data_IF_131566278761
#
_entry.id   IF_131566278761
#
_cell.length_a   1.000
_cell.length_b   1.000
_cell.length_c   1.000
_cell.angle_alpha   90.00
_cell.angle_beta   90.00
_cell.angle_gamma   90.00
#
_symmetry.space_group_name_H-M   'P 1'
#
loop_
_entity.id
_entity.type
_entity.pdbx_description
1 polymer ?
#
# COMPACT_ATOMS: atom_id res chain seq x y z
N UNK A 1 24.62 -13.10 -7.97
CA UNK A 1 23.61 -14.07 -7.60
C UNK A 1 23.38 -14.06 -6.08
N UNK A 2 22.33 -14.75 -5.67
CA UNK A 2 21.98 -14.83 -4.26
C UNK A 2 20.90 -15.89 -4.04
N UNK A 3 20.83 -16.37 -2.80
CA UNK A 3 19.85 -17.39 -2.45
C UNK A 3 19.70 -17.46 -0.93
N UNK A 4 18.57 -16.95 -0.46
CA UNK A 4 18.29 -16.95 0.96
C UNK A 4 18.05 -15.53 1.48
N UNK A 5 16.80 -15.25 1.81
CA UNK A 5 16.42 -13.95 2.32
C UNK A 5 14.93 -13.93 2.65
N UNK A 6 14.65 -13.97 3.94
CA UNK A 6 13.27 -13.95 4.42
C UNK A 6 12.90 -12.54 4.89
N UNK A 7 11.60 -12.28 4.90
CA UNK A 7 11.10 -10.99 5.34
C UNK A 7 9.79 -10.64 4.62
N UNK A 8 9.76 -9.46 4.03
CA UNK A 8 8.59 -9.00 3.32
C UNK A 8 7.34 -9.27 4.17
N UNK A 9 7.15 -8.42 5.17
CA UNK A 9 6.02 -8.56 6.07
C UNK A 9 4.70 -8.51 5.29
N UNK A 10 3.65 -8.09 5.98
CA UNK A 10 2.35 -7.99 5.37
C UNK A 10 1.89 -6.52 5.31
N UNK A 11 0.81 -6.30 4.57
CA UNK A 11 0.28 -4.96 4.42
C UNK A 11 -1.23 -4.99 4.68
N UNK A 12 -1.65 -4.17 5.65
CA UNK A 12 -3.05 -4.09 6.00
C UNK A 12 -3.67 -2.80 5.49
N UNK A 13 -4.93 -2.91 5.06
CA UNK A 13 -5.64 -1.76 4.54
C UNK A 13 -7.13 -2.07 4.40
N UNK A 14 -7.92 -1.00 4.32
CA UNK A 14 -9.36 -1.14 4.18
C UNK A 14 -9.89 -0.11 3.17
N UNK A 15 -10.54 -0.64 2.14
CA UNK A 15 -11.09 0.21 1.10
C UNK A 15 -12.42 0.81 1.59
N UNK A 16 -12.73 1.98 1.06
CA UNK A 16 -13.96 2.67 1.44
C UNK A 16 -14.35 3.67 0.35
N UNK A 17 -15.65 3.75 0.11
CA UNK A 17 -16.18 4.66 -0.90
C UNK A 17 -17.19 5.63 -0.28
N UNK A 18 -16.88 6.91 -0.40
CA UNK A 18 -17.75 7.95 0.14
C UNK A 18 -19.05 7.98 -0.67
N UNK A 19 -19.84 6.92 -0.52
CA UNK A 19 -21.10 6.82 -1.23
C UNK A 19 -21.91 8.12 -1.10
N UNK A 20 -21.91 8.66 0.11
CA UNK A 20 -22.63 9.90 0.37
C UNK A 20 -22.31 10.94 -0.70
N UNK A 21 -21.02 11.10 -0.96
CA UNK A 21 -20.57 12.05 -1.95
C UNK A 21 -19.97 11.32 -3.17
N UNK A 22 -20.40 10.08 -3.32
CA UNK A 22 -19.92 9.26 -4.43
C UNK A 22 -18.43 9.55 -4.67
N UNK A 23 -17.63 9.16 -3.69
CA UNK A 23 -16.19 9.36 -3.78
C UNK A 23 -15.46 8.08 -3.35
N UNK A 24 -14.19 8.01 -3.71
CA UNK A 24 -13.38 6.85 -3.37
C UNK A 24 -12.44 7.16 -2.22
N UNK A 25 -12.29 6.19 -1.33
CA UNK A 25 -11.42 6.36 -0.18
C UNK A 25 -10.56 5.10 -0.02
N UNK A 26 -9.25 5.31 -0.04
CA UNK A 26 -8.31 4.22 0.10
C UNK A 26 -7.49 4.40 1.37
N UNK A 27 -7.93 3.74 2.43
CA UNK A 27 -7.25 3.83 3.71
C UNK A 27 -6.09 2.84 3.74
N UNK A 28 -4.96 3.31 4.24
CA UNK A 28 -3.77 2.48 4.33
C UNK A 28 -3.42 2.25 5.80
N UNK A 29 -3.76 1.06 6.27
CA UNK A 29 -3.49 0.70 7.65
C UNK A 29 -1.98 0.73 7.90
N UNK A 30 -1.52 -0.25 8.66
CA UNK A 30 -0.10 -0.35 8.97
C UNK A 30 0.50 -1.61 8.33
N UNK A 31 1.82 -1.68 8.39
CA UNK A 31 2.53 -2.82 7.82
C UNK A 31 3.36 -3.49 8.91
N UNK A 32 3.21 -4.81 8.99
CA UNK A 32 3.94 -5.58 9.99
C UNK A 32 4.88 -6.57 9.30
N UNK A 33 6.06 -6.70 9.88
CA UNK A 33 7.07 -7.61 9.34
C UNK A 33 7.88 -6.92 8.23
N UNK A 34 8.23 -5.67 8.49
CA UNK A 34 9.01 -4.90 7.54
C UNK A 34 10.49 -5.17 7.77
N UNK A 35 11.20 -5.50 6.65
CA UNK A 35 12.63 -5.78 6.72
C UNK A 35 13.43 -4.49 6.89
N UNK A 36 14.36 -4.53 7.84
CA UNK A 36 15.19 -3.38 8.11
C UNK A 36 16.06 -3.07 6.88
N UNK A 37 16.40 -1.81 6.73
CA UNK A 37 17.22 -1.38 5.62
C UNK A 37 18.47 -0.66 6.09
N UNK A 38 18.30 0.18 7.11
CA UNK A 38 19.40 0.93 7.67
C UNK A 38 20.21 0.02 8.60
N UNK A 39 21.52 0.23 8.60
CA UNK A 39 22.41 -0.56 9.43
C UNK A 39 22.93 0.29 10.60
N UNK A 40 21.99 0.75 11.41
CA UNK A 40 22.34 1.57 12.56
C UNK A 40 21.83 0.93 13.85
N UNK A 41 20.51 0.92 13.99
CA UNK A 41 19.88 0.33 15.16
C UNK A 41 18.85 -0.72 14.74
N UNK A 42 19.18 -1.43 13.67
CA UNK A 42 18.30 -2.46 13.15
C UNK A 42 16.89 -1.91 12.93
N UNK A 43 16.80 -0.88 12.10
CA UNK A 43 15.53 -0.26 11.81
C UNK A 43 15.61 0.52 10.49
N UNK A 44 14.47 1.07 10.10
CA UNK A 44 14.40 1.85 8.87
C UNK A 44 13.11 2.67 8.84
N UNK A 45 12.99 3.48 7.79
CA UNK A 45 11.81 4.32 7.64
C UNK A 45 11.07 3.93 6.35
N UNK A 46 10.39 2.75 6.42
CA UNK A 46 9.65 2.25 5.27
C UNK A 46 8.35 3.04 5.08
N UNK A 47 7.81 2.96 3.88
CA UNK A 47 6.58 3.66 3.55
C UNK A 47 5.88 3.01 2.35
N UNK A 48 4.57 2.87 2.48
CA UNK A 48 3.78 2.26 1.42
C UNK A 48 3.27 3.36 0.49
N UNK A 49 3.47 3.14 -0.80
CA UNK A 49 3.04 4.10 -1.81
C UNK A 49 1.67 3.69 -2.35
N UNK A 50 0.79 4.68 -2.47
CA UNK A 50 -0.55 4.44 -2.96
C UNK A 50 -0.70 4.90 -4.41
N UNK A 51 -1.42 4.11 -5.19
CA UNK A 51 -1.64 4.44 -6.58
C UNK A 51 -2.94 3.78 -7.09
N UNK A 52 -3.71 4.57 -7.81
CA UNK A 52 -4.97 4.09 -8.35
C UNK A 52 -4.75 3.60 -9.79
N UNK A 53 -4.54 2.30 -9.90
CA UNK A 53 -4.32 1.69 -11.21
C UNK A 53 -5.67 1.34 -11.84
N UNK A 54 -5.65 1.23 -13.20
CA UNK A 54 -4.43 1.44 -13.95
C UNK A 54 -4.09 2.93 -14.04
N UNK A 55 -5.11 3.73 -14.30
CA UNK A 55 -4.94 5.16 -14.41
C UNK A 55 -3.59 5.57 -13.82
N UNK A 56 -3.44 5.32 -12.53
CA UNK A 56 -2.21 5.65 -11.83
C UNK A 56 -2.13 7.17 -11.64
N UNK A 57 -3.25 7.82 -11.90
CA UNK A 57 -3.33 9.26 -11.76
C UNK A 57 -3.17 9.64 -10.29
N UNK A 58 -4.27 9.52 -9.56
CA UNK A 58 -4.27 9.85 -8.15
C UNK A 58 -3.12 9.12 -7.45
N UNK A 59 -1.99 9.81 -7.37
CA UNK A 59 -0.82 9.24 -6.74
C UNK A 59 -0.66 9.83 -5.33
N UNK A 60 -0.59 8.94 -4.35
CA UNK A 60 -0.43 9.35 -2.97
C UNK A 60 0.38 8.30 -2.21
N UNK A 61 1.03 8.75 -1.16
CA UNK A 61 1.85 7.87 -0.34
C UNK A 61 1.54 8.12 1.14
N UNK A 62 1.84 7.12 1.94
CA UNK A 62 1.59 7.22 3.38
C UNK A 62 2.82 7.79 4.09
N UNK A 63 2.56 8.57 5.12
CA UNK A 63 3.63 9.18 5.88
C UNK A 63 4.80 8.21 6.04
N UNK A 64 6.00 8.77 6.08
CA UNK A 64 7.20 7.97 6.22
C UNK A 64 7.60 7.90 7.69
N UNK A 65 7.28 6.78 8.31
CA UNK A 65 7.61 6.58 9.72
C UNK A 65 9.10 6.79 9.92
N UNK A 66 9.51 6.66 11.18
CA UNK A 66 10.91 6.83 11.53
C UNK A 66 11.39 5.66 12.39
N UNK A 67 12.29 4.87 11.82
CA UNK A 67 12.83 3.73 12.52
C UNK A 67 11.69 2.91 13.12
N UNK A 68 11.30 1.87 12.39
CA UNK A 68 10.23 1.01 12.83
C UNK A 68 9.89 -0.03 11.75
N UNK A 69 10.13 -1.28 12.08
CA UNK A 69 9.86 -2.37 11.16
C UNK A 69 8.36 -2.65 11.13
N UNK A 70 7.63 -1.88 11.93
CA UNK A 70 6.18 -2.04 12.01
C UNK A 70 5.53 -0.66 12.14
N UNK A 71 5.70 0.16 11.08
CA UNK A 71 5.14 1.50 11.06
C UNK A 71 3.62 1.46 10.84
N UNK A 72 2.95 2.45 11.38
CA UNK A 72 1.50 2.55 11.24
C UNK A 72 1.13 3.93 10.71
N UNK A 73 0.72 3.96 9.45
CA UNK A 73 0.33 5.20 8.82
C UNK A 73 -1.17 5.45 8.97
N UNK A 74 -1.92 4.39 8.80
CA UNK A 74 -3.37 4.47 8.92
C UNK A 74 -3.85 5.77 8.27
N UNK A 75 -3.41 5.99 7.05
CA UNK A 75 -3.78 7.19 6.31
C UNK A 75 -5.07 6.95 5.53
N UNK A 76 -5.53 8.01 4.89
CA UNK A 76 -6.75 7.93 4.10
C UNK A 76 -6.81 9.07 3.07
N UNK A 77 -7.10 8.69 1.83
CA UNK A 77 -7.17 9.66 0.76
C UNK A 77 -8.54 9.59 0.06
N UNK A 78 -9.12 10.76 -0.17
CA UNK A 78 -10.41 10.84 -0.82
C UNK A 78 -10.23 11.25 -2.29
N UNK A 79 -11.22 10.90 -3.09
CA UNK A 79 -11.19 11.22 -4.50
C UNK A 79 -12.61 11.31 -5.08
N UNK A 80 -12.81 12.32 -5.91
CA UNK A 80 -14.10 12.53 -6.53
C UNK A 80 -14.00 12.49 -8.06
N UNK A 81 -15.04 11.97 -8.68
CA UNK A 81 -15.07 11.86 -10.14
C UNK A 81 -15.31 10.42 -10.58
N UNK A 82 -14.93 9.50 -9.71
CA UNK A 82 -15.09 8.08 -9.99
C UNK A 82 -16.59 7.75 -10.07
N UNK A 83 -16.99 7.18 -11.23
CA UNK A 83 -18.38 6.81 -11.44
C UNK A 83 -18.74 5.55 -10.66
N UNK A 84 -17.86 5.20 -9.73
CA UNK A 84 -18.07 4.02 -8.91
C UNK A 84 -17.97 2.75 -9.75
N UNK A 85 -18.80 2.69 -10.78
CA UNK A 85 -18.82 1.54 -11.67
C UNK A 85 -17.42 1.28 -12.23
N UNK A 86 -16.58 2.30 -12.13
CA UNK A 86 -15.22 2.19 -12.63
C UNK A 86 -14.32 1.55 -11.56
N UNK A 87 -14.82 1.53 -10.33
CA UNK A 87 -14.07 0.96 -9.23
C UNK A 87 -13.62 -0.46 -9.60
N UNK A 88 -14.51 -1.16 -10.29
CA UNK A 88 -14.22 -2.52 -10.71
C UNK A 88 -13.08 -2.52 -11.75
N UNK A 89 -12.73 -1.33 -12.19
CA UNK A 89 -11.68 -1.18 -13.18
C UNK A 89 -10.47 -0.46 -12.55
N UNK A 90 -10.49 -0.37 -11.24
CA UNK A 90 -9.41 0.28 -10.51
C UNK A 90 -8.56 -0.79 -9.81
N UNK A 91 -7.53 -0.32 -9.14
CA UNK A 91 -6.63 -1.20 -8.42
C UNK A 91 -5.65 -0.38 -7.59
N UNK A 92 -5.55 -0.73 -6.31
CA UNK A 92 -4.66 -0.03 -5.41
C UNK A 92 -3.29 -0.73 -5.42
N UNK A 93 -2.30 -0.01 -5.92
CA UNK A 93 -0.95 -0.55 -5.98
C UNK A 93 -0.15 -0.07 -4.77
N UNK A 94 0.06 -0.99 -3.84
CA UNK A 94 0.80 -0.69 -2.64
C UNK A 94 2.26 -1.11 -2.76
N UNK A 95 3.13 -0.12 -2.89
CA UNK A 95 4.55 -0.38 -3.03
C UNK A 95 5.26 -0.20 -1.69
N UNK A 96 5.84 -1.29 -1.21
CA UNK A 96 6.54 -1.26 0.06
C UNK A 96 8.01 -0.91 -0.18
N UNK A 97 8.29 0.39 -0.19
CA UNK A 97 9.64 0.88 -0.41
C UNK A 97 10.30 1.15 0.94
N UNK A 98 11.41 1.87 0.88
CA UNK A 98 12.16 2.20 2.09
C UNK A 98 12.94 3.50 1.87
N UNK A 99 12.49 4.54 2.56
CA UNK A 99 13.14 5.84 2.45
C UNK A 99 14.13 6.05 3.60
N UNK A 100 15.25 6.66 3.25
CA UNK A 100 16.29 6.92 4.24
C UNK A 100 17.29 7.94 3.67
N UNK A 101 16.78 9.15 3.44
CA UNK A 101 17.60 10.21 2.89
C UNK A 101 18.45 9.68 1.73
N UNK A 102 19.39 10.52 1.30
CA UNK A 102 20.28 10.15 0.21
C UNK A 102 19.49 9.51 -0.94
N UNK A 103 18.22 9.86 -1.01
CA UNK A 103 17.35 9.33 -2.04
C UNK A 103 17.65 7.85 -2.28
N UNK A 104 17.06 7.02 -1.45
CA UNK A 104 17.26 5.58 -1.55
C UNK A 104 15.94 4.88 -1.93
N UNK A 105 15.98 4.20 -3.06
CA UNK A 105 14.81 3.49 -3.55
C UNK A 105 15.05 1.98 -3.44
N UNK A 106 14.55 1.41 -2.36
CA UNK A 106 14.70 -0.02 -2.12
C UNK A 106 13.33 -0.65 -1.96
N UNK A 107 12.73 -1.01 -3.10
CA UNK A 107 11.42 -1.61 -3.09
C UNK A 107 11.49 -2.97 -2.38
N UNK A 108 10.99 -2.98 -1.15
CA UNK A 108 10.98 -4.20 -0.35
C UNK A 108 10.08 -5.24 -1.02
N UNK A 109 9.06 -4.74 -1.70
CA UNK A 109 8.13 -5.61 -2.40
C UNK A 109 7.02 -4.80 -3.06
N UNK A 110 6.23 -5.49 -3.88
CA UNK A 110 5.13 -4.85 -4.59
C UNK A 110 3.82 -5.56 -4.26
N UNK A 111 2.80 -4.75 -3.99
CA UNK A 111 1.49 -5.28 -3.68
C UNK A 111 0.45 -4.66 -4.61
N UNK A 112 -0.54 -5.46 -4.97
CA UNK A 112 -1.60 -5.00 -5.84
C UNK A 112 -2.94 -5.56 -5.36
N UNK A 113 -3.96 -4.72 -5.45
CA UNK A 113 -5.29 -5.12 -5.03
C UNK A 113 -6.32 -4.59 -6.03
N UNK A 114 -6.68 -5.46 -7.01
CA UNK A 114 -7.65 -5.08 -8.03
C UNK A 114 -9.07 -5.07 -7.46
N UNK A 115 -9.70 -3.92 -7.52
CA UNK A 115 -11.05 -3.76 -7.02
C UNK A 115 -12.03 -4.42 -8.00
N UNK A 116 -11.48 -4.95 -9.08
CA UNK A 116 -12.28 -5.60 -10.09
C UNK A 116 -12.95 -6.84 -9.50
N UNK A 117 -14.16 -6.63 -8.99
CA UNK A 117 -14.91 -7.73 -8.40
C UNK A 117 -15.28 -7.40 -6.95
N UNK A 118 -14.41 -6.64 -6.31
CA UNK A 118 -14.63 -6.26 -4.92
C UNK A 118 -15.97 -5.54 -4.80
N UNK A 119 -16.61 -5.71 -3.65
CA UNK A 119 -17.89 -5.08 -3.39
C UNK A 119 -17.81 -4.21 -2.14
N UNK A 120 -17.72 -2.90 -2.38
CA UNK A 120 -17.64 -1.95 -1.28
C UNK A 120 -19.04 -1.45 -0.94
N UNK A 121 -19.95 -1.66 -1.88
CA UNK A 121 -21.33 -1.24 -1.69
C UNK A 121 -21.75 -1.43 -0.24
N UNK A 122 -21.65 -2.68 0.20
CA UNK A 122 -22.01 -3.02 1.57
C UNK A 122 -21.47 -1.96 2.54
N UNK A 123 -20.20 -1.63 2.35
CA UNK A 123 -19.55 -0.64 3.20
C UNK A 123 -18.03 -0.78 3.13
N UNK A 124 -17.40 -0.59 4.29
CA UNK A 124 -15.96 -0.70 4.37
C UNK A 124 -15.57 -2.13 4.71
N UNK A 125 -14.49 -2.58 4.08
CA UNK A 125 -14.00 -3.94 4.31
C UNK A 125 -12.49 -3.95 4.51
N UNK A 126 -12.05 -4.78 5.45
CA UNK A 126 -10.64 -4.90 5.76
C UNK A 126 -10.01 -5.95 4.83
N UNK A 127 -8.80 -5.63 4.38
CA UNK A 127 -8.08 -6.53 3.49
C UNK A 127 -6.58 -6.50 3.79
N UNK A 128 -5.92 -7.59 3.42
CA UNK A 128 -4.49 -7.71 3.64
C UNK A 128 -3.83 -8.28 2.39
N UNK A 129 -2.53 -8.05 2.29
CA UNK A 129 -1.77 -8.54 1.15
C UNK A 129 -0.36 -8.96 1.58
N UNK A 130 0.12 -10.02 0.96
CA UNK A 130 1.46 -10.52 1.28
C UNK A 130 2.51 -9.82 0.41
N UNK A 131 3.64 -9.53 1.04
CA UNK A 131 4.73 -8.86 0.34
C UNK A 131 5.76 -9.90 -0.10
N UNK A 132 5.99 -9.94 -1.40
CA UNK A 132 6.95 -10.88 -1.96
C UNK A 132 7.85 -10.15 -2.97
N UNK A 133 8.66 -10.93 -3.66
CA UNK A 133 9.57 -10.37 -4.65
C UNK A 133 8.85 -10.24 -5.99
N UNK A 134 8.06 -9.19 -6.11
CA UNK A 134 7.32 -8.94 -7.34
C UNK A 134 6.37 -10.10 -7.65
N UNK A 135 5.32 -9.78 -8.44
CA UNK A 135 4.34 -10.78 -8.82
C UNK A 135 4.90 -11.72 -9.90
N UNK A 136 5.90 -12.49 -9.49
CA UNK A 136 6.54 -13.42 -10.40
C UNK A 136 6.52 -14.83 -9.81
N UNK A 137 5.63 -15.66 -10.35
CA UNK A 137 5.49 -17.02 -9.87
C UNK A 137 5.46 -17.05 -8.35
N UNK A 138 4.25 -17.00 -7.81
CA UNK A 138 4.07 -17.02 -6.38
C UNK A 138 2.60 -17.23 -6.00
#
# INVERSE_FOLDING_TARGET
GSSGSSGLGTLFFSLEYNFERKAFVVNIKEARGLPAMDEQSMTSDPYIKMTILPEKKHKVKTRVLRKTLDPAFDETFTFYGIPYTQIQELALHFTILSFDRFSRDDIIGEVLIPLSGIELSEGKMLMNREIISGPSSG
#
